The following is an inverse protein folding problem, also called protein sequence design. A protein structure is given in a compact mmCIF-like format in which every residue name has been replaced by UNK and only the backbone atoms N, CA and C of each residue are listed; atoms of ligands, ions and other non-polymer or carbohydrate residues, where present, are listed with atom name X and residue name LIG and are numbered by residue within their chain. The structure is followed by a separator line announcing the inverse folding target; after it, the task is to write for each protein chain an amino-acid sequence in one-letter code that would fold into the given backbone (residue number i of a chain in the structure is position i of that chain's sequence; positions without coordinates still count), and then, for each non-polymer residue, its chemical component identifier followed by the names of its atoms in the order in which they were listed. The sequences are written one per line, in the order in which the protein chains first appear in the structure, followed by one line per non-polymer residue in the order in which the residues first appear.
data_IF_251990484922
#
_entry.id   IF_251990484922
#
_cell.length_a   1.000
_cell.length_b   1.000
_cell.length_c   1.000
_cell.angle_alpha   90.00
_cell.angle_beta   90.00
_cell.angle_gamma   90.00
#
_symmetry.space_group_name_H-M   'P 1'
#
loop_
_entity.id
_entity.type
_entity.pdbx_description
1 polymer ?
#
# COMPACT_ATOMS: atom_id res chain seq x y z
N UNK A 1 14.62 12.03 80.12
CA UNK A 1 14.43 13.42 79.55
C UNK A 1 13.62 12.98 78.67
N UNK A 2 12.22 13.95 78.49
CA UNK A 2 11.81 14.67 77.40
C UNK A 2 12.62 16.54 77.61
N UNK A 3 12.19 16.76 76.27
CA UNK A 3 10.50 17.14 75.82
C UNK A 3 10.87 17.38 74.22
N UNK A 4 10.12 17.83 73.29
CA UNK A 4 9.31 18.87 73.24
C UNK A 4 8.08 18.06 72.45
N UNK A 5 6.50 18.07 71.68
CA UNK A 5 5.73 19.01 71.94
C UNK A 5 5.65 19.95 71.03
N UNK A 6 4.42 19.93 70.06
CA UNK A 6 3.52 20.83 70.32
C UNK A 6 2.23 20.49 69.04
N UNK A 7 1.58 20.26 69.64
CA UNK A 7 -0.06 20.38 69.40
C UNK A 7 -0.56 21.73 69.10
N UNK A 8 -1.71 22.52 68.45
CA UNK A 8 -2.69 23.19 68.70
C UNK A 8 -3.61 23.06 67.35
N UNK A 9 -5.12 22.74 68.06
CA UNK A 9 -5.90 22.61 67.38
C UNK A 9 -6.69 23.92 66.86
N UNK A 10 -7.59 23.95 66.54
CA UNK A 10 -8.65 25.15 66.39
C UNK A 10 -9.86 24.76 65.24
N UNK A 11 -10.93 25.16 65.77
CA UNK A 11 -12.49 24.61 65.58
C UNK A 11 -13.38 25.24 65.06
N UNK A 12 -13.87 25.12 64.23
CA UNK A 12 -15.30 25.33 63.65
C UNK A 12 -15.69 26.78 64.14
N UNK A 13 -17.01 27.79 63.09
CA UNK A 13 -18.06 26.86 62.73
C UNK A 13 -18.42 27.24 61.25
N UNK A 14 -19.49 26.00 61.11
CA UNK A 14 -20.55 26.32 59.80
C UNK A 14 -21.12 27.39 59.23
N UNK A 15 -21.04 27.55 58.12
CA UNK A 15 -22.36 28.09 57.21
C UNK A 15 -22.99 27.63 55.99
N UNK A 16 -24.05 26.79 56.18
CA UNK A 16 -24.82 26.29 55.11
C UNK A 16 -25.26 27.50 54.05
N UNK A 17 -24.71 26.43 52.81
CA UNK A 17 -25.49 27.57 51.59
C UNK A 17 -25.82 26.57 50.63
N UNK A 18 -26.96 26.29 50.42
CA UNK A 18 -27.77 25.15 49.51
C UNK A 18 -27.82 26.04 48.63
N UNK A 19 -27.12 26.02 47.27
CA UNK A 19 -27.21 25.74 45.93
C UNK A 19 -27.73 24.89 45.11
N UNK A 20 -28.94 24.32 45.18
CA UNK A 20 -29.22 24.09 43.75
C UNK A 20 -28.92 24.08 42.20
N UNK A 21 -28.14 23.54 41.84
CA UNK A 21 -27.96 24.17 40.47
C UNK A 21 -28.22 22.58 39.92
N UNK A 22 -29.24 22.04 38.98
CA UNK A 22 -29.77 21.17 38.12
C UNK A 22 -28.47 21.24 37.26
N UNK A 23 -27.65 20.33 37.12
CA UNK A 23 -26.66 20.38 35.85
C UNK A 23 -26.94 19.04 34.76
N UNK A 24 -27.60 19.10 33.82
CA UNK A 24 -28.31 18.03 33.03
C UNK A 24 -27.19 16.85 33.32
N UNK A 25 -27.43 15.72 33.26
CA UNK A 25 -26.74 14.78 33.09
C UNK A 25 -26.85 14.52 31.03
N UNK A 26 -25.99 15.32 30.38
CA UNK A 26 -25.71 14.82 28.96
C UNK A 26 -25.25 13.68 28.62
N UNK A 27 -25.89 12.41 28.39
CA UNK A 27 -25.07 10.99 28.19
C UNK A 27 -24.30 11.45 27.14
N UNK A 28 -22.93 11.54 27.04
CA UNK A 28 -22.52 11.95 25.77
C UNK A 28 -21.50 10.50 25.15
N UNK A 29 -22.42 10.04 24.86
CA UNK A 29 -21.06 8.26 24.07
C UNK A 29 -20.08 8.69 23.59
N UNK A 30 -19.25 8.02 24.21
CA UNK A 30 -17.70 8.19 23.88
C UNK A 30 -17.89 7.42 22.13
N UNK A 31 -17.83 8.12 21.26
CA UNK A 31 -17.63 8.06 19.84
C UNK A 31 -16.45 7.37 19.90
N UNK A 32 -16.01 6.17 19.87
CA UNK A 32 -14.69 5.75 18.87
C UNK A 32 -14.47 6.34 18.43
N UNK A 33 -13.26 6.92 18.34
CA UNK A 33 -12.81 7.75 16.99
C UNK A 33 -12.41 6.19 16.01
N UNK A 34 -13.44 6.20 14.72
CA UNK A 34 -13.01 5.62 13.86
C UNK A 34 -11.82 6.35 12.72
N UNK A 35 -11.00 5.17 11.76
CA UNK A 35 -9.84 5.90 11.18
C UNK A 35 -10.65 7.07 10.47
N UNK A 36 -9.64 8.39 10.52
CA UNK A 36 -10.10 9.36 10.15
C UNK A 36 -9.54 9.33 8.88
N UNK A 37 -10.76 9.29 8.13
CA UNK A 37 -10.26 9.52 5.94
C UNK A 37 -9.45 11.20 5.86
N UNK A 38 -8.05 10.93 5.98
CA UNK A 38 -7.61 12.07 5.56
C UNK A 38 -8.26 12.70 4.43
N UNK A 39 -8.32 14.02 5.30
CA UNK A 39 -8.87 15.53 4.59
C UNK A 39 -7.63 16.08 4.18
N UNK A 40 -6.99 16.27 3.26
CA UNK A 40 -5.59 17.13 2.86
C UNK A 40 -4.48 17.61 4.06
N UNK A 41 -4.29 17.19 4.74
CA UNK A 41 -3.37 17.19 5.83
C UNK A 41 -2.26 16.22 5.52
N UNK A 42 -1.10 17.07 5.61
CA UNK A 42 0.09 16.37 5.46
C UNK A 42 0.36 14.60 5.84
N UNK A 43 0.52 14.16 4.48
CA UNK A 43 1.20 12.56 4.81
C UNK A 43 2.22 12.40 5.87
N UNK A 44 2.39 11.22 6.92
CA UNK A 44 2.62 11.35 7.91
C UNK A 44 4.08 10.98 7.10
N UNK A 45 5.12 11.31 8.07
CA UNK A 45 6.64 11.05 7.33
C UNK A 45 7.49 10.02 8.55
N UNK A 46 6.77 10.18 9.81
CA UNK A 46 7.64 8.97 10.78
C UNK A 46 7.12 7.77 11.28
N UNK A 47 8.37 7.57 10.96
CA UNK A 47 8.17 5.78 11.09
C UNK A 47 7.98 4.99 12.29
N UNK A 48 6.67 5.08 13.12
CA UNK A 48 6.48 4.26 14.18
C UNK A 48 6.11 2.97 14.31
N UNK A 49 7.11 2.21 15.06
CA UNK A 49 6.87 1.02 15.13
C UNK A 49 5.78 0.56 15.95
N UNK A 50 4.79 -0.22 15.88
CA UNK A 50 3.59 -0.92 16.62
C UNK A 50 4.66 -1.96 17.85
N UNK A 51 4.64 -2.07 19.08
CA UNK A 51 5.64 -3.21 19.75
C UNK A 51 4.87 -4.54 19.41
N UNK A 52 5.86 -5.26 19.69
CA UNK A 52 5.22 -6.63 19.61
C UNK A 52 6.04 -7.72 20.73
N UNK A 53 5.00 -8.08 21.87
CA UNK A 53 5.96 -8.64 22.93
C UNK A 53 7.01 -9.47 22.70
N UNK A 54 7.81 -10.21 21.42
CA UNK A 54 8.34 -11.37 21.19
C UNK A 54 8.87 -12.15 22.62
N UNK A 55 9.25 -11.58 23.62
CA UNK A 55 9.57 -12.14 24.69
C UNK A 55 8.75 -12.74 25.85
N UNK A 56 7.47 -12.61 25.35
CA UNK A 56 6.27 -12.79 26.12
C UNK A 56 6.12 -14.29 26.62
N UNK A 57 5.68 -14.75 27.90
CA UNK A 57 5.37 -16.16 28.11
C UNK A 57 4.52 -16.72 27.07
N UNK A 58 3.44 -15.57 26.60
CA UNK A 58 2.41 -16.60 25.75
C UNK A 58 2.87 -16.45 24.33
N UNK A 59 4.52 -15.74 23.61
CA UNK A 59 4.66 -16.26 22.51
C UNK A 59 5.31 -17.64 21.87
N UNK A 60 4.56 -17.76 21.22
CA UNK A 60 4.67 -19.79 20.54
C UNK A 60 6.35 -19.19 19.52
N UNK A 61 7.39 -19.93 19.79
CA UNK A 61 8.73 -19.41 18.75
C UNK A 61 8.98 -20.62 18.35
N UNK A 62 9.03 -20.73 17.18
CA UNK A 62 9.41 -21.76 15.74
C UNK A 62 10.89 -21.51 15.55
N UNK A 63 11.77 -22.17 15.30
CA UNK A 63 12.99 -22.15 14.85
C UNK A 63 12.72 -23.05 13.43
N UNK A 64 12.55 -22.53 12.49
CA UNK A 64 12.42 -23.06 11.16
C UNK A 64 13.65 -23.83 10.59
N UNK A 65 14.57 -23.31 10.29
CA UNK A 65 15.97 -23.22 10.13
C UNK A 65 16.66 -24.07 11.15
N UNK A 66 16.59 -24.73 12.25
CA UNK A 66 17.63 -25.62 13.26
C UNK A 66 18.91 -25.13 13.79
N UNK A 67 18.81 -23.55 13.44
CA UNK A 67 19.99 -23.11 14.00
C UNK A 67 19.85 -22.56 15.55
N UNK A 68 19.14 -22.97 15.78
CA UNK A 68 18.79 -22.24 17.69
C UNK A 68 18.63 -20.98 17.89
N UNK A 69 18.03 -20.60 16.70
CA UNK A 69 17.22 -18.78 17.04
C UNK A 69 15.98 -18.70 16.58
N UNK A 70 15.18 -18.48 17.10
CA UNK A 70 13.71 -18.56 16.56
C UNK A 70 13.42 -17.56 15.17
N UNK A 71 12.49 -18.32 14.17
CA UNK A 71 12.66 -17.28 13.05
C UNK A 71 11.08 -16.94 12.77
N UNK A 72 10.00 -17.53 13.72
CA UNK A 72 8.93 -16.77 13.44
C UNK A 72 9.02 -16.97 14.83
N UNK A 73 8.19 -15.81 16.19
CA UNK A 73 7.43 -15.22 17.17
C UNK A 73 6.34 -14.74 17.15
N UNK A 74 5.33 -15.99 17.77
CA UNK A 74 3.74 -15.21 17.44
C UNK A 74 3.30 -15.37 19.00
N UNK A 75 3.06 -13.96 19.17
CA UNK A 75 2.30 -13.13 20.20
C UNK A 75 1.05 -13.70 20.67
N UNK A 76 0.59 -14.39 21.67
CA UNK A 76 -0.66 -14.83 21.88
C UNK A 76 -1.39 -14.37 22.77
N UNK A 77 -2.55 -13.82 22.66
CA UNK A 77 -3.57 -13.32 24.12
C UNK A 77 -5.01 -14.41 24.32
N UNK A 78 -4.71 -15.34 24.97
CA UNK A 78 -5.45 -16.57 24.75
C UNK A 78 -5.04 -17.87 23.90
N UNK A 79 -6.33 -17.93 22.66
CA UNK A 79 -5.97 -18.47 21.66
C UNK A 79 -6.05 -17.80 20.29
N UNK A 80 -6.02 -16.23 20.75
CA UNK A 80 -5.59 -15.26 19.27
C UNK A 80 -4.49 -14.95 19.54
N UNK A 81 -3.86 -14.77 18.37
CA UNK A 81 -2.69 -14.30 17.95
C UNK A 81 -2.81 -12.71 17.35
N UNK A 82 -1.52 -11.81 18.75
CA UNK A 82 -2.04 -10.65 18.68
C UNK A 82 -1.46 -9.99 17.89
N UNK A 83 0.21 -10.65 17.31
CA UNK A 83 1.16 -10.40 16.24
C UNK A 83 2.14 -11.43 16.51
N UNK A 84 2.72 -11.25 15.11
CA UNK A 84 3.93 -12.59 14.62
C UNK A 84 5.12 -11.40 14.15
N UNK A 85 6.41 -11.46 14.97
CA UNK A 85 7.45 -11.47 14.14
C UNK A 85 8.02 -12.40 13.37
N UNK A 86 8.64 -12.20 12.08
CA UNK A 86 9.14 -12.94 11.44
C UNK A 86 10.72 -12.56 10.99
N UNK A 87 11.50 -14.00 10.68
CA UNK A 87 13.17 -13.54 9.96
C UNK A 87 12.69 -14.22 9.15
N UNK A 88 12.32 -14.01 7.69
CA UNK A 88 12.41 -14.83 6.73
C UNK A 88 13.25 -15.07 5.84
N UNK A 89 14.35 -14.63 6.27
CA UNK A 89 16.17 -14.72 5.83
C UNK A 89 17.12 -15.56 6.61
N UNK A 90 16.86 -15.67 7.84
CA UNK A 90 17.85 -16.60 8.76
C UNK A 90 18.92 -15.90 9.54
N UNK A 91 18.71 -14.79 9.39
CA UNK A 91 19.72 -13.60 10.11
C UNK A 91 20.25 -13.50 11.21
N UNK A 92 18.74 -13.63 11.95
CA UNK A 92 18.55 -13.34 13.10
C UNK A 92 17.86 -11.64 13.63
N UNK A 93 17.45 -11.11 12.04
CA UNK A 93 16.93 -9.84 12.44
C UNK A 93 15.29 -9.63 12.06
N UNK A 94 14.46 -9.48 12.83
CA UNK A 94 13.11 -9.67 11.94
C UNK A 94 12.70 -8.29 10.83
N UNK A 95 12.73 -9.35 9.58
CA UNK A 95 12.25 -8.93 8.93
C UNK A 95 10.53 -8.64 8.61
N UNK A 96 10.03 -8.81 9.50
CA UNK A 96 8.34 -8.30 9.36
C UNK A 96 7.55 -8.47 10.73
N UNK A 97 7.04 -7.62 10.91
CA UNK A 97 5.80 -7.43 11.96
C UNK A 97 4.84 -7.63 11.94
N UNK A 98 3.79 -9.47 12.04
CA UNK A 98 2.42 -9.12 11.27
C UNK A 98 1.07 -8.68 12.29
N UNK A 99 0.33 -7.56 12.51
CA UNK A 99 -0.79 -7.17 14.15
C UNK A 99 -2.11 -7.53 13.60
N UNK A 100 -2.44 -7.96 14.02
CA UNK A 100 -3.89 -9.07 13.99
C UNK A 100 -4.93 -8.34 14.83
N UNK A 101 -6.29 -8.16 13.94
CA UNK A 101 -7.52 -7.45 15.11
C UNK A 101 -8.07 -8.54 15.83
N UNK A 102 -9.44 -8.46 16.42
CA UNK A 102 -9.99 -8.97 17.48
C UNK A 102 -10.18 -10.26 16.91
N UNK A 103 -11.17 -10.29 15.12
CA UNK A 103 -11.30 -11.23 14.63
C UNK A 103 -10.11 -12.25 14.04
N UNK A 104 -9.18 -11.56 13.96
CA UNK A 104 -7.87 -12.08 13.61
C UNK A 104 -7.56 -12.14 12.32
N UNK A 105 -8.13 -11.16 11.55
CA UNK A 105 -7.69 -10.28 10.45
C UNK A 105 -6.75 -9.79 10.52
N UNK A 106 -5.50 -9.51 9.46
CA UNK A 106 -4.32 -8.89 9.53
C UNK A 106 -4.72 -7.25 9.24
N UNK A 107 -4.02 -6.13 10.49
CA UNK A 107 -4.77 -4.99 10.70
C UNK A 107 -3.94 -3.81 10.17
N UNK A 108 -2.15 -4.69 10.36
CA UNK A 108 -0.65 -3.77 9.78
C UNK A 108 0.30 -5.12 9.33
N UNK A 109 0.86 -4.47 9.14
CA UNK A 109 2.58 -4.92 8.32
C UNK A 109 3.55 -3.73 8.69
N UNK A 110 4.44 -4.52 9.45
CA UNK A 110 5.78 -3.46 9.06
C UNK A 110 6.49 -4.34 8.37
N UNK A 111 7.36 -3.79 7.97
CA UNK A 111 8.30 -4.72 6.95
C UNK A 111 9.75 -3.64 6.97
N UNK A 112 10.74 -4.36 7.06
CA UNK A 112 12.61 -3.81 6.60
C UNK A 112 12.96 -4.86 5.37
N UNK A 113 12.65 -4.10 4.10
CA UNK A 113 13.41 -4.90 2.86
C UNK A 113 14.29 -4.22 2.91
N UNK A 114 15.69 -3.45 2.93
CA UNK A 114 16.90 -3.35 2.67
C UNK A 114 17.60 -3.91 4.04
N UNK A 115 16.90 -4.52 5.24
CA UNK A 115 17.50 -5.45 6.16
C UNK A 115 18.47 -4.84 6.81
N UNK A 116 18.34 -3.27 7.01
CA UNK A 116 19.31 -2.69 8.29
C UNK A 116 18.51 -2.79 9.42
N UNK A 117 17.54 -3.43 9.99
CA UNK A 117 16.83 -3.78 10.65
C UNK A 117 15.95 -2.43 11.53
N UNK A 118 15.46 -1.94 10.53
CA UNK A 118 14.30 -0.58 10.36
C UNK A 118 13.59 -0.62 9.75
N UNK A 119 12.45 -0.30 10.12
CA UNK A 119 10.83 -0.89 9.08
C UNK A 119 11.15 0.61 7.61
N UNK A 120 10.90 0.12 7.13
CA UNK A 120 10.77 0.84 5.80
C UNK A 120 9.13 1.29 5.44
N UNK A 121 8.67 0.47 5.52
CA UNK A 121 6.64 0.33 4.50
C UNK A 121 6.35 -0.37 6.14
N UNK A 122 5.04 0.54 5.99
CA UNK A 122 4.00 0.26 6.78
C UNK A 122 2.42 -0.08 5.89
N UNK A 123 2.28 -1.32 6.07
CA UNK A 123 1.08 -1.38 5.16
C UNK A 123 -0.37 -1.70 6.76
N UNK A 124 -1.43 -0.79 6.00
CA UNK A 124 -2.93 -1.16 6.47
C UNK A 124 -3.97 -1.85 6.45
N UNK A 125 -4.87 -2.58 6.84
CA UNK A 125 -5.45 -3.20 6.17
C UNK A 125 -7.03 -3.39 7.36
N UNK A 126 -8.38 -3.27 6.78
CA UNK A 126 -9.21 -3.33 7.05
C UNK A 126 -10.35 -4.89 6.66
N UNK A 127 -10.57 -5.01 7.81
CA UNK A 127 -10.83 -6.95 7.58
C UNK A 127 -9.87 -7.78 6.69
N UNK A 128 -8.60 -7.16 6.76
CA UNK A 128 -7.48 -8.44 5.80
C UNK A 128 -7.52 -7.62 4.70
N UNK A 129 -8.08 -6.56 3.94
CA UNK A 129 -7.38 -6.21 2.90
C UNK A 129 -7.17 -4.49 2.92
N UNK A 130 -5.91 -5.07 2.26
CA UNK A 130 -5.07 -3.49 2.35
C UNK A 130 -6.05 -2.82 2.12
N UNK A 131 -5.72 -1.20 2.68
CA UNK A 131 -5.94 0.37 2.63
C UNK A 131 -4.86 1.09 2.37
N UNK A 132 -4.32 1.30 2.71
CA UNK A 132 -2.64 1.83 2.62
C UNK A 132 -1.68 1.71 2.67
N UNK A 133 -0.49 2.23 2.18
CA UNK A 133 0.77 1.79 2.22
C UNK A 133 1.23 3.03 2.23
N UNK A 134 2.21 2.92 3.46
CA UNK A 134 3.34 3.82 3.84
C UNK A 134 4.86 3.31 3.64
N UNK A 135 5.61 4.25 2.61
CA UNK A 135 7.01 3.38 2.66
C UNK A 135 8.25 4.70 2.43
N UNK A 136 9.28 4.29 2.89
CA UNK A 136 10.51 4.87 2.89
C UNK A 136 10.84 4.37 1.71
N UNK A 137 11.25 4.87 0.34
CA UNK A 137 11.95 4.49 -0.70
C UNK A 137 13.16 5.07 -0.95
N UNK A 138 13.92 6.04 -0.14
CA UNK A 138 15.07 6.60 -0.48
C UNK A 138 15.95 6.83 0.54
N UNK A 139 15.84 5.71 1.44
CA UNK A 139 16.28 5.39 2.82
C UNK A 139 17.04 6.46 3.29
N UNK A 140 16.46 7.22 3.89
CA UNK A 140 16.95 8.50 4.61
C UNK A 140 16.21 8.51 5.86
N UNK A 141 15.20 7.27 6.39
CA UNK A 141 14.77 7.11 7.07
C UNK A 141 13.27 7.56 8.10
N UNK A 142 12.81 8.23 6.65
CA UNK A 142 11.20 9.01 6.56
C UNK A 142 10.39 8.20 5.72
N UNK A 143 9.25 8.03 5.96
CA UNK A 143 8.30 8.03 4.90
C UNK A 143 7.94 9.33 3.80
N UNK A 144 8.21 8.77 2.54
CA UNK A 144 8.08 9.66 1.53
C UNK A 144 7.00 9.36 0.28
N UNK A 145 6.69 7.99 0.24
CA UNK A 145 5.83 7.47 -0.65
C UNK A 145 4.13 7.17 0.37
N UNK A 146 3.13 7.19 -0.04
CA UNK A 146 1.59 6.88 0.38
C UNK A 146 0.97 6.25 -0.60
N UNK A 147 0.54 5.11 -0.42
CA UNK A 147 -0.49 4.59 -1.29
C UNK A 147 -1.88 4.53 -0.62
N UNK A 148 -2.69 4.58 -1.41
CA UNK A 148 -4.48 4.14 -1.41
C UNK A 148 -4.96 3.14 -1.98
N UNK A 149 -5.70 2.18 -1.37
CA UNK A 149 -6.11 1.55 -1.97
C UNK A 149 -7.69 1.09 -1.80
N UNK A 150 -8.53 0.76 -2.76
CA UNK A 150 -9.90 0.67 -2.57
C UNK A 150 -10.31 -0.55 -2.91
N UNK A 151 -10.94 -1.17 -1.99
CA UNK A 151 -10.84 -3.15 -2.41
C UNK A 151 -9.34 -3.86 -2.82
N UNK A 152 -8.50 -3.57 -2.02
CA UNK A 152 -7.24 -4.02 -2.11
C UNK A 152 -6.82 -3.44 -3.65
N UNK A 153 -7.06 -2.91 -4.58
CA UNK A 153 -6.70 -2.25 -5.95
C UNK A 153 -6.42 -0.61 -5.38
N UNK A 154 -5.10 -0.26 -6.04
CA UNK A 154 -4.43 0.91 -5.52
C UNK A 154 -4.89 1.31 -6.83
N UNK A 155 -5.89 2.79 -6.10
CA UNK A 155 -6.39 4.39 -6.66
C UNK A 155 -5.39 5.10 -6.50
N UNK A 156 -4.61 5.24 -5.64
CA UNK A 156 -3.84 6.46 -5.51
C UNK A 156 -2.36 6.38 -4.79
N UNK A 157 -1.15 6.84 -5.85
CA UNK A 157 -0.11 7.25 -5.35
C UNK A 157 0.21 8.24 -4.55
N UNK A 158 0.67 9.42 -3.73
CA UNK A 158 2.05 10.26 -3.78
C UNK A 158 2.98 9.88 -3.13
N UNK A 159 3.66 11.25 -3.88
CA UNK A 159 5.22 11.28 -3.38
C UNK A 159 5.90 12.67 -2.95
N UNK A 160 6.43 12.60 -2.01
CA UNK A 160 7.45 13.43 -1.71
C UNK A 160 8.75 13.19 -2.01
N UNK A 161 9.45 14.13 -3.23
CA UNK A 161 10.94 13.85 -3.83
C UNK A 161 11.92 14.26 -3.07
N UNK A 162 11.79 15.59 -2.93
CA UNK A 162 12.53 16.52 -2.35
C UNK A 162 12.46 16.81 -0.91
N UNK A 163 11.96 15.89 -0.10
CA UNK A 163 12.32 15.62 1.81
C UNK A 163 11.75 16.96 2.13
N UNK A 164 10.98 17.78 1.86
CA UNK A 164 10.40 19.08 2.24
C UNK A 164 9.33 18.90 3.22
N UNK A 165 8.55 17.38 3.18
CA UNK A 165 7.20 17.40 3.82
C UNK A 165 6.35 17.82 3.11
N UNK A 166 6.01 17.83 1.61
CA UNK A 166 5.39 18.12 1.06
C UNK A 166 5.42 17.39 0.05
N UNK A 167 4.48 16.49 -0.46
CA UNK A 167 3.85 16.24 -1.85
C UNK A 167 4.51 16.69 -2.86
N UNK A 168 4.84 16.67 -3.78
CA UNK A 168 5.11 16.87 -5.11
C UNK A 168 4.94 15.58 -6.36
N UNK A 169 4.42 14.98 -6.35
CA UNK A 169 4.28 13.89 -7.43
C UNK A 169 2.61 12.84 -6.66
N UNK A 170 1.87 12.92 -7.84
CA UNK A 170 0.46 12.00 -7.79
C UNK A 170 0.54 11.16 -8.76
N UNK A 171 -0.31 10.19 -8.04
CA UNK A 171 -0.35 9.32 -9.74
C UNK A 171 -1.98 8.89 -8.69
N UNK A 172 -2.94 9.08 -10.28
CA UNK A 172 -4.00 9.00 -9.92
C UNK A 172 -4.35 7.34 -10.90
N UNK A 173 -5.20 6.43 -10.41
CA UNK A 173 -5.30 5.01 -10.92
C UNK A 173 -6.95 5.08 -11.85
N UNK A 174 -7.32 5.51 -12.70
CA UNK A 174 -8.91 5.90 -12.70
C UNK A 174 -9.09 4.25 -13.37
N UNK A 175 -8.51 3.63 -13.70
CA UNK A 175 -8.96 2.45 -13.50
C UNK A 175 -7.95 1.41 -13.35
N UNK A 176 -8.51 0.58 -11.71
CA UNK A 176 -7.58 0.35 -10.79
C UNK A 176 -7.12 -1.01 -11.43
N UNK A 177 -7.58 -1.34 -12.31
CA UNK A 177 -7.10 -2.91 -13.28
C UNK A 177 -5.79 -2.64 -14.25
N UNK A 178 -5.50 -1.12 -15.14
CA UNK A 178 -4.46 -0.56 -15.38
C UNK A 178 -3.52 -0.01 -14.87
N UNK A 179 -2.71 -0.40 -13.91
CA UNK A 179 -1.90 0.23 -13.21
C UNK A 179 -0.60 0.54 -14.26
N UNK A 180 -0.80 0.15 -15.37
CA UNK A 180 0.01 1.00 -16.18
C UNK A 180 -0.15 2.10 -17.01
N UNK A 181 -1.51 2.49 -16.54
CA UNK A 181 -2.25 4.17 -16.94
C UNK A 181 -2.75 4.88 -15.92
N UNK A 182 -1.78 5.49 -15.28
CA UNK A 182 -1.89 6.37 -14.06
C UNK A 182 -2.32 7.69 -14.69
N UNK A 183 -3.10 8.37 -14.16
CA UNK A 183 -3.12 10.37 -14.48
C UNK A 183 -1.83 10.32 -13.25
N UNK A 184 -0.52 11.25 -13.82
CA UNK A 184 0.39 11.84 -13.39
C UNK A 184 0.25 13.27 -13.30
N UNK A 185 0.58 13.73 -12.29
CA UNK A 185 0.08 15.09 -11.74
C UNK A 185 1.56 15.74 -11.02
N UNK A 186 2.37 16.78 -11.14
CA UNK A 186 3.55 17.37 -10.74
C UNK A 186 3.61 18.53 -10.18
N UNK A 187 4.05 18.91 -9.16
CA UNK A 187 4.28 20.23 -8.53
C UNK A 187 5.74 20.54 -8.69
N UNK A 188 5.85 21.46 -10.04
CA UNK A 188 7.66 21.94 -10.11
C UNK A 188 7.63 23.10 -9.46
N UNK A 189 6.81 23.56 -8.88
CA UNK A 189 6.53 24.86 -8.77
C UNK A 189 6.94 25.23 -6.73
N UNK A 190 6.65 24.14 -6.10
CA UNK A 190 6.89 23.77 -4.94
C UNK A 190 5.73 24.65 -4.01
N UNK A 191 4.37 25.28 -4.69
CA UNK A 191 3.51 25.80 -4.11
C UNK A 191 2.94 24.60 -3.61
N UNK A 192 2.71 23.62 -3.30
CA UNK A 192 1.92 22.22 -3.24
C UNK A 192 0.61 22.20 -4.13
N UNK A 193 0.60 22.60 -5.20
CA UNK A 193 -0.23 22.17 -6.07
C UNK A 193 0.28 21.52 -7.32
N UNK A 194 -0.50 20.44 -8.15
CA UNK A 194 -0.23 20.45 -9.34
C UNK A 194 0.09 21.36 -10.52
N UNK A 195 1.45 21.33 -11.05
CA UNK A 195 1.55 22.18 -12.17
C UNK A 195 1.49 21.74 -13.68
N UNK A 196 1.64 20.81 -13.32
CA UNK A 196 2.02 19.62 -14.77
C UNK A 196 0.21 18.40 -14.36
N UNK A 197 0.19 18.06 -15.13
CA UNK A 197 -0.96 17.23 -15.73
C UNK A 197 -0.25 16.05 -16.63
N UNK A 198 -0.02 14.76 -16.84
CA UNK A 198 0.17 13.71 -18.06
C UNK A 198 -1.21 12.28 -17.76
N UNK A 199 -0.89 11.96 -18.93
CA UNK A 199 -2.06 10.88 -19.26
C UNK A 199 -1.35 9.92 -20.20
N UNK A 200 -0.27 9.12 -20.11
CA UNK A 200 0.20 8.65 -20.59
C UNK A 200 -0.46 7.51 -22.01
N UNK A 201 -1.54 6.95 -20.97
CA UNK A 201 -2.46 5.92 -22.09
C UNK A 201 -3.42 6.68 -23.20
N UNK A 202 -4.15 7.79 -22.42
CA UNK A 202 -4.48 8.70 -23.56
C UNK A 202 -4.00 9.53 -24.35
N UNK A 203 -2.48 9.91 -24.60
CA UNK A 203 -1.44 9.87 -25.52
C UNK A 203 -0.95 8.75 -25.99
N UNK A 204 -0.82 7.82 -25.94
CA UNK A 204 -0.49 6.20 -26.69
C UNK A 204 -1.54 6.22 -27.61
N UNK A 205 -3.08 6.42 -26.84
CA UNK A 205 -4.24 5.99 -28.06
C UNK A 205 -4.46 7.16 -28.73
N UNK A 206 -3.94 8.63 -28.38
CA UNK A 206 -4.05 9.63 -29.47
C UNK A 206 -3.33 9.42 -30.22
N UNK A 207 -1.82 9.33 -30.40
CA UNK A 207 -0.74 8.55 -31.28
C UNK A 207 -1.16 7.51 -32.20
N UNK A 208 -1.54 6.37 -31.39
CA UNK A 208 -2.00 5.14 -32.47
C UNK A 208 -3.35 5.55 -33.73
N UNK A 209 -4.35 6.49 -32.79
CA UNK A 209 -5.43 6.94 -33.73
C UNK A 209 -4.83 7.84 -35.10
N UNK A 210 -3.55 8.96 -34.46
CA UNK A 210 -3.30 9.64 -35.76
C UNK A 210 -1.89 8.78 -36.78
N UNK A 211 -1.78 7.82 -36.06
CA UNK A 211 -0.94 7.03 -37.13
C UNK A 211 -2.01 6.21 -37.98
N UNK A 212 -3.64 5.75 -37.09
CA UNK A 212 -4.12 5.12 -38.10
C UNK A 212 -4.54 5.55 -39.34
N UNK A 213 -4.97 7.02 -39.03
CA UNK A 213 -5.53 7.66 -40.18
C UNK A 213 -4.10 8.61 -41.10
N UNK A 214 -3.31 7.78 -40.62
CA UNK A 214 -2.25 8.31 -42.01
C UNK A 214 -1.87 6.90 -42.67
N UNK A 215 -3.19 5.68 -42.35
CA UNK A 215 -2.68 4.64 -43.55
C UNK A 215 -4.15 4.65 -43.83
N UNK A 216 -4.98 5.35 -44.20
CA UNK A 216 -6.57 5.37 -44.96
C UNK A 216 -6.60 6.43 -46.11
N UNK A 217 -5.45 6.13 -47.43
CA UNK A 217 -5.69 6.68 -48.80
C UNK A 217 -4.97 5.40 -49.89
N UNK A 218 -6.22 4.41 -50.15
CA UNK A 218 -6.06 4.01 -51.62
C UNK A 218 -6.04 5.34 -52.76
N UNK A 219 -5.06 5.09 -53.00
CA UNK A 219 -5.00 6.03 -54.37
C UNK A 219 -5.48 4.79 -55.07
N UNK A 220 -6.58 5.18 -56.02
CA UNK A 220 -7.45 4.31 -56.82
C UNK A 220 -6.67 4.41 -58.18
N UNK A 221 -5.96 3.63 -58.42
CA UNK A 221 -5.16 2.98 -59.88
C UNK A 221 -6.74 3.29 -60.71
N UNK A 222 -6.00 3.85 -61.82
CA UNK A 222 -6.90 3.77 -62.99
C UNK A 222 -6.87 2.68 -63.66
N UNK A 223 -7.85 1.90 -64.33
CA UNK A 223 -8.19 0.94 -64.86
C UNK A 223 -7.58 0.97 -66.36
N UNK A 224 -6.86 -0.23 -67.06
CA UNK A 224 -6.74 -0.19 -67.84
C UNK A 224 -5.98 -1.76 -68.54
N UNK A 225 -7.70 -2.05 -69.23
CA UNK A 225 -7.43 -3.11 -70.38
C UNK A 225 -6.80 -4.54 -70.01
N UNK A 226 -7.78 -5.62 -70.18
CA UNK A 226 -7.65 -6.59 -70.63
C UNK A 226 -7.11 -6.69 -71.92
N UNK A 227 -6.25 -7.84 -72.00
CA UNK A 227 -6.87 -8.61 -73.54
C UNK A 227 -6.27 -10.32 -72.93
N UNK A 228 -7.87 -11.12 -72.88
CA UNK A 228 -7.56 -12.67 -73.24
C UNK A 228 -7.31 -12.57 -75.16
N UNK A 229 -7.73 -13.99 -74.88
CA UNK A 229 -6.55 -14.99 -74.89
C UNK A 229 -6.02 -15.99 -75.96
N UNK A 230 -4.51 -16.62 -75.65
CA UNK A 230 -4.46 -17.64 -76.48
C UNK A 230 -4.18 -19.22 -75.96
N UNK A 231 -4.75 -19.88 -76.23
CA UNK A 231 -4.55 -21.49 -75.93
C UNK A 231 -3.31 -22.35 -76.43
N UNK A 232 -2.53 -23.35 -75.87
CA UNK A 232 -2.66 -25.02 -76.23
C UNK A 232 -1.87 -25.79 -75.07
N UNK A 233 -2.41 -26.43 -74.60
CA UNK A 233 -1.39 -27.81 -73.96
C UNK A 233 -1.36 -28.65 -75.25
N UNK A 234 -0.36 -29.69 -75.16
CA UNK A 234 -0.52 -30.73 -73.58
C UNK A 234 0.96 -31.45 -73.66
N UNK A 235 1.27 -32.34 -71.99
CA UNK A 235 2.16 -33.17 -72.05
C UNK A 235 3.40 -33.45 -71.38
N UNK A 236 4.08 -33.62 -70.71
CA UNK A 236 4.05 -35.17 -69.73
C UNK A 236 4.67 -35.22 -69.02
N UNK A 237 3.76 -36.52 -67.83
CA UNK A 237 4.66 -37.45 -66.94
C UNK A 237 5.39 -37.27 -65.38
N UNK A 238 5.43 -37.57 -64.63
CA UNK A 238 5.21 -38.69 -64.23
C UNK A 238 5.08 -39.00 -62.31
N UNK A 239 4.67 -39.87 -61.81
CA UNK A 239 4.86 -40.47 -60.55
C UNK A 239 5.64 -40.01 -59.57
N UNK A 240 5.55 -40.31 -57.81
CA UNK A 240 4.89 -41.34 -57.01
C UNK A 240 5.15 -40.71 -55.20
N UNK A 241 4.09 -40.86 -54.79
CA UNK A 241 4.03 -41.73 -53.60
C UNK A 241 5.30 -41.63 -52.65
N UNK A 242 5.09 -40.78 -51.72
CA UNK A 242 4.85 -41.90 -50.60
C UNK A 242 6.07 -42.45 -49.42
N UNK A 243 6.44 -42.33 -48.60
CA UNK A 243 5.98 -43.22 -47.28
C UNK A 243 6.45 -42.77 -46.10
N UNK A 244 5.57 -42.88 -45.02
CA UNK A 244 6.08 -42.80 -43.67
C UNK A 244 7.46 -43.37 -42.39
N UNK A 245 7.17 -43.08 -41.67
CA UNK A 245 8.22 -44.18 -40.48
C UNK A 245 8.74 -42.93 -39.56
N UNK A 246 8.88 -43.41 -38.36
CA UNK A 246 8.63 -43.83 -37.31
C UNK A 246 9.93 -43.81 -36.44
N UNK A 247 9.43 -43.46 -35.40
CA UNK A 247 10.20 -44.46 -33.52
C UNK A 247 11.33 -44.29 -33.46
N UNK A 248 11.71 -43.37 -32.53
CA UNK A 248 12.30 -44.03 -31.23
C UNK A 248 12.28 -43.30 -30.27
#
# INVERSE_FOLDING_TARGET
MSPANHRERFRNPSTLVLCLAFVAFGCGSAGKKGPQTASAGQSPTEIVHEECEVDAASAVKTDANSDGRPDIVQVMEGTREVCRALDLNFDGRVDNYLYFDEAGNLRRRESDFDRDGLIDEIGYYQGGVIAQKHRETNLDGKLDTWDTYASGRLTERTRDTNRDGKVDQWWTFPDPSKTDCPVIALDESGDGKPDVRHDPCKEREAEMTAAGQTAAQPTAQPDAGQPEPDAAQPASGDAGAADAGGGS
#
